data_IF_495825953210
#
_entry.id   IF_495825953210
#
_cell.length_a   1.000
_cell.length_b   1.000
_cell.length_c   1.000
_cell.angle_alpha   90.00
_cell.angle_beta   90.00
_cell.angle_gamma   90.00
#
_symmetry.space_group_name_H-M   'P 1'
#
loop_
_entity.id
_entity.type
_entity.pdbx_description
1 polymer ?
#
# COMPACT_ATOMS: atom_id res chain seq x y z
N UNK A 1 16.71 18.27 3.17
CA UNK A 1 16.43 19.43 4.12
C UNK A 1 16.31 20.75 2.74
N UNK A 2 15.06 21.01 2.33
CA UNK A 2 15.16 22.05 1.49
C UNK A 2 14.64 23.30 2.35
N UNK A 3 15.19 24.65 2.32
CA UNK A 3 14.72 25.36 2.68
C UNK A 3 13.63 26.00 2.80
N UNK A 4 13.53 27.22 3.77
CA UNK A 4 11.96 27.76 3.30
C UNK A 4 11.89 28.68 1.89
N UNK A 5 11.03 27.91 0.88
CA UNK A 5 10.59 28.69 -0.36
C UNK A 5 10.96 27.91 -1.27
N UNK A 6 11.22 27.04 -1.10
CA UNK A 6 11.66 26.34 -2.17
C UNK A 6 9.93 25.61 -2.56
N UNK A 7 9.68 25.54 -3.66
CA UNK A 7 8.51 24.76 -3.91
C UNK A 7 8.84 23.05 -4.20
N UNK A 8 8.00 22.14 -3.17
CA UNK A 8 8.00 20.54 -3.40
C UNK A 8 8.33 20.86 -5.02
N UNK A 9 9.22 19.58 -4.59
CA UNK A 9 9.37 19.06 -6.11
C UNK A 9 8.50 18.39 -6.60
N UNK A 10 8.23 18.31 -8.07
CA UNK A 10 7.43 17.26 -8.63
C UNK A 10 7.61 15.77 -8.60
N UNK A 11 6.26 14.81 -8.23
CA UNK A 11 6.75 13.45 -8.25
C UNK A 11 7.78 13.10 -8.89
N UNK A 12 7.58 13.46 -10.52
CA UNK A 12 8.51 12.87 -11.27
C UNK A 12 10.14 13.25 -11.48
N UNK A 13 10.29 14.85 -10.96
CA UNK A 13 11.37 15.39 -10.67
C UNK A 13 12.07 14.64 -9.83
N UNK A 14 11.56 14.29 -8.13
CA UNK A 14 12.03 13.48 -7.22
C UNK A 14 12.31 12.67 -7.79
N UNK A 15 11.65 11.70 -8.23
CA UNK A 15 12.29 10.26 -9.30
C UNK A 15 13.35 10.25 -10.03
N UNK A 16 13.43 11.32 -10.85
CA UNK A 16 14.72 11.50 -11.73
C UNK A 16 15.76 11.71 -11.09
N UNK A 17 15.97 12.77 -10.02
CA UNK A 17 17.10 12.86 -8.82
C UNK A 17 17.20 11.15 -7.68
N UNK A 18 16.33 10.54 -7.83
CA UNK A 18 15.93 9.40 -7.15
C UNK A 18 17.52 8.14 -7.74
N UNK A 19 16.75 8.11 -8.91
CA UNK A 19 17.09 7.18 -9.82
C UNK A 19 18.71 6.91 -10.14
N UNK A 20 19.50 8.16 -9.34
CA UNK A 20 20.81 8.34 -9.65
C UNK A 20 21.76 7.13 -8.54
N UNK A 21 21.10 7.22 -7.60
CA UNK A 21 21.40 7.11 -6.05
C UNK A 21 20.41 5.39 -6.00
N UNK A 22 19.46 5.05 -6.55
CA UNK A 22 18.81 3.90 -6.75
C UNK A 22 19.26 2.82 -6.16
N UNK A 23 20.40 2.47 -6.64
CA UNK A 23 21.60 1.42 -6.26
C UNK A 23 21.86 0.98 -5.46
N UNK A 24 21.85 1.92 -4.37
CA UNK A 24 22.09 2.40 -3.00
C UNK A 24 21.53 1.64 -1.78
N UNK A 25 20.40 1.77 -2.14
CA UNK A 25 19.17 0.88 -1.47
C UNK A 25 19.02 -0.16 -1.39
N UNK A 26 18.38 -1.01 -0.67
CA UNK A 26 17.56 -2.33 -0.49
C UNK A 26 16.49 -2.47 -1.67
N UNK A 27 16.15 -3.41 -2.18
CA UNK A 27 14.69 -3.31 -3.14
C UNK A 27 13.65 -2.37 -2.34
N UNK A 28 13.71 -1.04 -2.94
CA UNK A 28 12.11 -0.65 -3.07
C UNK A 28 11.13 -0.96 -3.96
N UNK A 29 9.69 -0.59 -3.63
CA UNK A 29 8.97 -0.03 -4.17
C UNK A 29 8.38 1.32 -3.60
N UNK A 30 7.71 2.78 -3.82
CA UNK A 30 7.77 4.13 -3.57
C UNK A 30 6.51 4.30 -4.51
N UNK A 31 5.36 4.82 -3.97
CA UNK A 31 3.78 5.81 -4.17
C UNK A 31 4.58 7.13 -3.67
N UNK A 32 4.37 8.00 -4.56
CA UNK A 32 4.80 9.27 -4.50
C UNK A 32 3.29 10.33 -4.97
N UNK A 33 2.84 10.77 -4.38
CA UNK A 33 1.89 12.07 -4.47
C UNK A 33 2.46 13.66 -4.04
N UNK A 34 2.07 14.62 -5.78
CA UNK A 34 2.35 15.84 -5.61
C UNK A 34 0.94 16.50 -5.71
N UNK A 35 -0.04 16.09 -5.30
CA UNK A 35 -1.37 16.64 -4.65
C UNK A 35 -2.03 16.57 -6.45
N UNK A 36 -1.40 16.74 -7.89
CA UNK A 36 -1.25 16.43 -9.10
C UNK A 36 -1.38 15.36 -9.45
N UNK A 37 -0.16 14.53 -9.27
CA UNK A 37 -0.58 13.14 -10.17
C UNK A 37 0.56 12.18 -8.66
N UNK A 38 0.01 11.33 -8.49
CA UNK A 38 0.59 9.69 -8.24
C UNK A 38 1.48 9.40 -9.28
N UNK A 39 2.85 9.23 -8.25
CA UNK A 39 3.64 8.39 -9.14
C UNK A 39 3.93 7.05 -8.23
N UNK A 40 4.88 6.07 -9.29
CA UNK A 40 5.19 4.90 -8.77
C UNK A 40 6.52 4.35 -9.09
N UNK A 41 7.81 4.25 -8.29
CA UNK A 41 9.23 3.89 -8.80
C UNK A 41 9.47 2.78 -8.14
N UNK A 42 10.39 1.64 -8.34
CA UNK A 42 11.09 1.22 -7.77
C UNK A 42 12.48 0.77 -8.49
N UNK A 43 13.34 0.79 -7.85
CA UNK A 43 14.92 0.55 -7.97
C UNK A 43 15.29 -1.13 -8.84
N UNK A 44 13.84 -1.90 -8.71
CA UNK A 44 14.03 -3.29 -9.77
C UNK A 44 12.53 -3.26 -10.59
N UNK A 45 12.14 -2.00 -11.02
CA UNK A 45 11.44 -2.30 -11.91
C UNK A 45 12.17 -1.66 -13.77
N UNK A 46 11.47 -2.02 -14.40
CA UNK A 46 11.85 -1.52 -15.73
C UNK A 46 10.93 -0.62 -16.15
N UNK A 47 10.57 0.49 -16.28
CA UNK A 47 11.48 1.90 -15.85
C UNK A 47 10.81 1.87 -14.50
N UNK A 48 11.91 2.68 -14.24
CA UNK A 48 12.33 3.00 -12.91
C UNK A 48 11.56 3.56 -12.29
N UNK A 49 10.48 4.67 -12.79
CA UNK A 49 9.40 4.90 -12.08
C UNK A 49 8.57 5.46 -13.60
N UNK A 50 7.38 5.83 -13.14
CA UNK A 50 5.98 6.24 -13.80
C UNK A 50 5.10 6.55 -13.19
N UNK A 51 4.47 7.56 -13.70
CA UNK A 51 3.17 8.39 -13.78
C UNK A 51 2.06 7.15 -12.87
N UNK A 52 0.82 7.18 -12.64
CA UNK A 52 0.02 6.32 -12.15
C UNK A 52 -1.58 7.01 -13.13
N UNK A 53 -1.96 6.72 -13.57
CA UNK A 53 -3.48 7.05 -14.38
C UNK A 53 -4.35 7.02 -13.47
N UNK A 54 -5.46 7.52 -13.46
CA UNK A 54 -6.90 7.41 -12.92
C UNK A 54 -7.13 5.94 -12.57
N UNK A 55 -7.16 5.00 -11.52
CA UNK A 55 -7.67 4.03 -11.90
C UNK A 55 -6.96 2.86 -10.37
N UNK A 56 -7.58 2.07 -10.11
CA UNK A 56 -7.14 1.15 -9.28
C UNK A 56 -5.87 0.14 -9.17
N UNK A 57 -5.08 -0.21 -8.13
CA UNK A 57 -3.33 -0.41 -8.22
C UNK A 57 -3.61 -1.00 -7.07
N UNK A 58 -3.03 -2.30 -7.53
CA UNK A 58 -2.26 -3.18 -5.85
C UNK A 58 -0.81 -2.83 -6.05
N UNK A 59 -0.38 -2.92 -4.20
CA UNK A 59 1.02 -2.97 -4.11
C UNK A 59 1.04 -3.85 -3.15
N UNK A 60 2.27 -4.98 -3.11
CA UNK A 60 2.75 -6.00 -2.17
C UNK A 60 4.69 -5.63 -2.27
N UNK A 61 4.48 -6.87 -1.96
CA UNK A 61 6.40 -6.82 -1.35
C UNK A 61 6.95 -7.66 -2.78
N UNK A 62 6.19 -7.56 -4.04
CA UNK A 62 6.79 -7.49 -5.66
C UNK A 62 6.12 -5.89 -6.00
N UNK A 63 6.45 -6.19 -7.62
CA UNK A 63 5.89 -5.07 -8.35
C UNK A 63 4.40 -4.72 -8.50
N UNK A 64 4.32 -3.60 -8.93
CA UNK A 64 3.18 -3.40 -8.82
C UNK A 64 1.83 -4.19 -9.98
N UNK A 65 0.61 -4.62 -9.56
CA UNK A 65 -0.09 -5.23 -10.13
C UNK A 65 0.58 -6.69 -10.32
N UNK A 66 1.70 -7.07 -9.41
CA UNK A 66 1.91 -8.30 -10.07
C UNK A 66 0.36 -9.18 -8.98
N UNK A 67 0.27 -10.52 -9.62
CA UNK A 67 -1.09 -10.92 -9.21
C UNK A 67 -1.42 -11.70 -8.46
N UNK A 68 -1.16 -11.83 -7.34
CA UNK A 68 -0.82 -11.68 -5.76
C UNK A 68 -2.45 -12.47 -5.43
N UNK A 69 -2.75 -13.46 -5.17
CA UNK A 69 -4.23 -13.85 -4.63
C UNK A 69 -4.79 -12.65 -3.76
N UNK A 70 -4.12 -12.23 -2.38
CA UNK A 70 -4.68 -11.67 -1.67
C UNK A 70 -4.78 -10.35 -2.59
N UNK A 71 -3.99 -9.95 -3.38
CA UNK A 71 -3.66 -8.54 -3.62
C UNK A 71 -5.30 -8.04 -4.78
N UNK A 72 -5.43 -9.53 -5.39
CA UNK A 72 -6.71 -10.22 -6.47
C UNK A 72 -7.78 -9.63 -5.83
N UNK A 73 -7.82 -10.16 -4.35
CA UNK A 73 -8.71 -10.05 -3.64
C UNK A 73 -9.01 -9.03 -3.01
N UNK A 74 -8.36 -7.90 -2.33
CA UNK A 74 -8.37 -6.38 -1.57
C UNK A 74 -8.51 -5.72 -2.38
N UNK A 75 -7.70 -6.03 -4.12
CA UNK A 75 -8.53 -5.17 -5.35
C UNK A 75 -10.51 -5.24 -5.48
N UNK A 76 -10.73 -6.11 -5.43
CA UNK A 76 -11.77 -6.56 -5.96
C UNK A 76 -12.73 -6.10 -4.77
N UNK A 77 -12.27 -6.09 -3.70
CA UNK A 77 -13.17 -5.33 -2.46
C UNK A 77 -13.01 -4.12 -2.62
N UNK A 78 -11.78 -3.49 -2.84
CA UNK A 78 -12.04 -1.51 -3.21
C UNK A 78 -12.72 -1.06 -3.94
N UNK A 79 -12.72 -1.96 -5.13
CA UNK A 79 -13.40 -1.67 -6.38
C UNK A 79 -15.26 -1.77 -5.96
N UNK A 80 -15.21 -2.95 -5.67
CA UNK A 80 -16.78 -3.35 -4.89
C UNK A 80 -16.94 -1.88 -3.76
N UNK A 81 -16.33 -1.50 -2.85
CA UNK A 81 -16.43 -0.43 -2.14
C UNK A 81 -16.45 1.00 -2.65
N UNK A 82 -15.85 1.41 -3.86
CA UNK A 82 -15.87 2.47 -4.71
C UNK A 82 -17.02 2.69 -5.53
N UNK A 83 -17.68 1.60 -5.83
CA UNK A 83 -18.93 1.34 -6.12
C UNK A 83 -19.72 1.80 -5.77
N UNK A 84 -19.79 1.89 -4.42
CA UNK A 84 -20.98 2.39 -3.59
C UNK A 84 -21.31 3.63 -3.19
N UNK A 85 -22.25 4.44 -2.99
CA UNK A 85 -22.52 5.66 -2.96
C UNK A 85 -22.29 5.85 -1.46
N UNK A 86 -21.98 5.27 -0.76
CA UNK A 86 -21.34 5.84 0.98
C UNK A 86 -20.91 5.03 1.54
N UNK A 87 -19.64 4.07 1.05
CA UNK A 87 -18.80 3.93 1.16
C UNK A 87 -17.51 4.15 2.63
N UNK A 88 -18.12 3.55 4.30
CA UNK A 88 -17.55 4.22 4.93
C UNK A 88 -15.59 4.05 5.20
N UNK A 89 -15.08 4.69 5.84
CA UNK A 89 -13.71 3.91 6.08
C UNK A 89 -13.46 2.94 6.73
N UNK A 90 -14.33 2.64 8.26
CA UNK A 90 -14.50 1.15 8.81
C UNK A 90 -14.40 0.07 7.76
N UNK A 91 -15.40 0.22 6.74
CA UNK A 91 -15.45 -1.12 5.48
C UNK A 91 -13.84 -1.43 5.15
N UNK A 92 -12.82 -0.61 4.82
CA UNK A 92 -11.64 -1.11 3.73
C UNK A 92 -10.97 -1.47 5.02
N UNK A 93 -11.07 -1.37 6.34
CA UNK A 93 -10.16 -1.76 7.89
C UNK A 93 -11.07 -3.13 7.72
N UNK A 94 -11.86 -3.93 7.13
CA UNK A 94 -12.61 -5.06 7.09
C UNK A 94 -11.17 -5.83 5.45
N UNK A 95 -11.68 -4.77 4.88
CA UNK A 95 -10.91 -5.64 3.96
C UNK A 95 -9.11 -6.16 4.02
N UNK A 96 -8.59 -4.95 4.76
CA UNK A 96 -7.16 -5.07 5.59
C UNK A 96 -7.28 -6.45 6.56
N UNK A 97 -8.47 -6.51 7.14
CA UNK A 97 -8.08 -7.95 8.31
C UNK A 97 -8.85 -9.27 7.63
N UNK A 98 -8.88 -9.09 6.42
CA UNK A 98 -8.82 -10.74 5.82
C UNK A 98 -7.81 -11.49 5.79
N UNK A 99 -8.08 -12.35 7.01
CA UNK A 99 -6.90 -13.60 7.62
C UNK A 99 -6.69 -14.59 6.61
N UNK A 100 -7.65 -15.20 5.78
CA UNK A 100 -8.40 -16.03 4.68
C UNK A 100 -6.59 -15.93 3.69
N UNK A 101 -5.70 -17.28 3.97
CA UNK A 101 -4.81 -17.98 3.38
C UNK A 101 -5.68 -19.08 2.28
N UNK A 102 -4.75 -18.58 1.47
CA UNK A 102 -5.13 -20.21 0.33
C UNK A 102 -4.52 -21.31 0.80
N UNK A 103 -5.00 -22.57 0.46
CA UNK A 103 -4.79 -23.79 0.34
C UNK A 103 -3.88 -24.29 -0.21
N UNK A 104 -4.48 -24.21 -1.33
CA UNK A 104 -4.29 -24.57 -2.73
C UNK A 104 -2.93 -23.96 -3.29
N UNK A 105 -1.88 -24.89 -3.61
CA UNK A 105 -0.22 -24.15 -4.07
C UNK A 105 -0.85 -23.13 -5.23
N UNK A 106 -1.23 -24.07 -6.10
CA UNK A 106 -1.54 -23.90 -7.90
C UNK A 106 -2.06 -22.26 -8.04
N UNK A 107 -2.65 -21.83 -7.09
CA UNK A 107 -2.84 -20.43 -7.11
C UNK A 107 -1.89 -19.65 -6.50
N UNK A 108 -0.61 -20.00 -6.12
CA UNK A 108 0.43 -19.26 -5.80
C UNK A 108 1.13 -18.87 -6.81
N UNK A 109 1.96 -17.56 -7.22
CA UNK A 109 2.97 -17.24 -8.32
C UNK A 109 3.76 -18.17 -8.15
N UNK A 110 3.92 -19.41 -9.04
CA UNK A 110 4.99 -20.37 -8.82
C UNK A 110 6.24 -19.90 -9.23
N UNK A 111 7.36 -19.94 -8.53
CA UNK A 111 8.17 -19.70 -9.09
C UNK A 111 9.22 -18.41 -9.01
N UNK A 112 8.17 -17.42 -8.13
CA UNK A 112 8.70 -16.28 -8.18
C UNK A 112 9.57 -15.91 -6.27
N UNK A 113 8.57 -16.13 -5.83
CA UNK A 113 9.65 -16.24 -4.42
C UNK A 113 10.65 -17.06 -3.72
N UNK A 114 11.46 -16.65 -3.80
CA UNK A 114 12.49 -17.84 -2.89
C UNK A 114 12.29 -18.19 -1.73
N UNK A 115 10.77 -18.19 -1.28
CA UNK A 115 10.50 -18.51 0.17
C UNK A 115 9.74 -19.95 -0.13
N UNK A 116 9.66 -20.48 1.06
CA UNK A 116 8.60 -22.03 1.82
C UNK A 116 7.97 -21.90 1.21
N UNK A 117 7.08 -22.99 0.91
CA UNK A 117 5.65 -23.21 0.60
C UNK A 117 4.75 -22.96 1.49
N UNK A 118 4.93 -23.14 2.80
CA UNK A 118 4.54 -22.22 4.01
C UNK A 118 4.00 -21.15 4.31
N UNK A 119 5.36 -20.64 3.94
CA UNK A 119 5.41 -19.10 4.12
C UNK A 119 4.49 -18.04 2.74
N UNK A 120 4.69 -19.06 1.82
CA UNK A 120 3.94 -18.32 0.43
C UNK A 120 2.26 -18.30 0.79
N UNK A 121 2.14 -19.77 1.68
CA UNK A 121 0.58 -19.66 1.97
C UNK A 121 0.29 -18.61 3.12
N UNK A 122 1.62 -18.51 4.09
CA UNK A 122 1.17 -18.03 5.26
C UNK A 122 1.07 -15.95 4.67
N UNK A 123 1.95 -15.71 3.59
CA UNK A 123 1.73 -14.23 3.17
C UNK A 123 0.99 -14.19 1.97
N UNK A 124 -0.16 -15.20 1.88
CA UNK A 124 -0.99 -15.09 0.76
C UNK A 124 -2.61 -14.32 1.09
N UNK A 125 -2.64 -13.99 2.18
CA UNK A 125 -3.62 -13.46 3.02
C UNK A 125 -3.17 -11.87 3.38
N UNK A 126 -4.28 -10.90 2.91
CA UNK A 126 -4.11 -9.46 3.53
C UNK A 126 -3.23 -9.17 4.81
N UNK A 127 -4.27 -10.05 5.95
CA UNK A 127 -3.77 -9.85 6.94
C UNK A 127 -2.99 -11.20 7.51
N UNK A 128 -1.63 -11.07 7.76
CA UNK A 128 -0.88 -12.03 7.84
C UNK A 128 -0.95 -11.81 9.44
N UNK A 129 -0.95 -13.42 9.96
CA UNK A 129 -0.81 -13.45 11.07
C UNK A 129 0.16 -14.72 11.25
N UNK A 130 0.96 -14.89 11.97
CA UNK A 130 2.68 -16.07 12.18
C UNK A 130 2.89 -15.63 13.51
N UNK A 131 3.17 -16.36 14.27
CA UNK A 131 4.18 -15.82 15.77
C UNK A 131 5.22 -15.31 15.69
N UNK A 132 6.20 -15.09 14.23
CA UNK A 132 7.44 -14.80 13.85
C UNK A 132 7.09 -13.69 12.99
N UNK A 133 6.01 -13.50 12.55
CA UNK A 133 5.77 -12.45 11.40
C UNK A 133 4.53 -11.85 10.82
N UNK A 134 4.11 -11.17 11.28
CA UNK A 134 2.74 -10.55 11.45
C UNK A 134 2.27 -9.02 10.94
N UNK A 135 0.47 -8.95 10.51
CA UNK A 135 0.36 -7.30 10.04
C UNK A 135 0.11 -6.88 11.68
N UNK A 136 0.93 -5.71 11.59
CA UNK A 136 1.03 -5.02 13.10
C UNK A 136 0.13 -3.60 12.96
N UNK A 137 -0.01 -2.88 11.63
CA UNK A 137 -1.08 -2.34 11.60
C UNK A 137 -1.56 -2.08 10.61
N UNK A 138 -2.65 -1.75 10.13
CA UNK A 138 -3.53 -1.10 8.74
C UNK A 138 -3.68 0.12 9.26
N UNK A 139 -3.36 0.63 7.62
CA UNK A 139 -4.01 2.28 7.48
C UNK A 139 -4.77 2.83 6.43
N UNK A 140 -5.45 3.19 6.61
CA UNK A 140 -6.23 3.87 5.92
C UNK A 140 -6.08 5.31 5.73
N UNK A 141 -6.02 5.89 4.10
CA UNK A 141 -5.74 7.17 3.88
C UNK A 141 -6.53 7.83 2.81
N UNK A 142 -7.18 8.19 2.73
CA UNK A 142 -8.53 9.55 1.73
C UNK A 142 -8.19 10.69 2.01
N UNK A 143 -7.92 10.89 0.98
CA UNK A 143 -7.80 12.57 0.37
C UNK A 143 -8.85 12.58 -0.42
N UNK A 144 -9.46 13.87 -0.22
CA UNK A 144 -11.09 14.48 -0.97
C UNK A 144 -10.25 15.59 -2.05
N UNK A 145 -10.98 15.30 -3.10
CA UNK A 145 -10.68 16.37 -4.53
C UNK A 145 -10.85 18.12 -3.91
N UNK A 146 -11.38 18.78 -2.33
CA UNK A 146 -10.81 19.54 -1.80
C UNK A 146 -9.94 19.89 -0.62
N UNK A 147 -8.87 19.03 -0.84
CA UNK A 147 -7.52 18.79 0.04
C UNK A 147 -8.12 18.06 1.47
N UNK A 148 -9.13 17.85 1.98
CA UNK A 148 -9.55 17.22 2.70
C UNK A 148 -9.03 15.67 3.44
N UNK A 149 -8.51 15.36 4.32
CA UNK A 149 -7.39 14.21 4.68
C UNK A 149 -8.20 13.77 5.59
N UNK A 150 -8.33 12.22 5.26
CA UNK A 150 -8.92 11.64 6.25
C UNK A 150 -7.57 10.42 6.00
N UNK A 151 -7.28 9.90 7.80
CA UNK A 151 -6.21 9.35 8.12
C UNK A 151 -6.44 8.45 9.21
N UNK A 152 -6.41 6.91 9.20
CA UNK A 152 -6.68 6.00 10.30
C UNK A 152 -5.56 4.85 10.62
N UNK A 153 -5.30 4.54 11.13
CA UNK A 153 -4.40 3.53 11.72
C UNK A 153 -4.57 2.87 12.56
N UNK A 154 -4.88 1.22 12.42
CA UNK A 154 -5.15 0.80 13.20
C UNK A 154 -4.31 -0.44 13.84
N UNK A 155 -3.74 -0.57 14.82
CA UNK A 155 -2.41 -1.34 15.72
C UNK A 155 -2.86 -2.45 16.37
N UNK A 156 -1.72 -3.62 16.10
CA UNK A 156 -2.52 -5.28 16.30
C UNK A 156 -1.43 -5.53 17.59
N UNK A 157 -1.36 -6.35 18.33
CA UNK A 157 -0.42 -7.18 19.00
C UNK A 157 0.01 -8.28 18.37
N UNK A 158 0.50 -9.31 19.04
CA UNK A 158 0.94 -10.34 18.11
C UNK A 158 -0.32 -11.62 17.43
N UNK A 159 -1.31 -11.69 18.59
CA UNK A 159 -2.19 -12.16 18.90
C UNK A 159 -3.31 -11.37 17.30
N UNK A 160 -2.88 -10.42 16.50
CA UNK A 160 -4.11 -10.44 15.80
C UNK A 160 -5.15 -9.35 16.67
N UNK A 161 -4.77 -8.72 17.70
CA UNK A 161 -5.55 -8.00 18.75
C UNK A 161 -5.83 -6.73 18.07
N UNK A 162 -6.61 -5.96 18.15
CA UNK A 162 -6.32 -4.03 18.37
C UNK A 162 -5.97 -3.73 19.66
N UNK A 163 -5.04 -3.15 19.29
CA UNK A 163 -4.27 -2.57 20.90
C UNK A 163 -4.66 -1.81 20.90
N UNK A 164 -4.67 -0.14 19.70
CA UNK A 164 -5.02 0.94 19.19
C UNK A 164 -5.66 1.47 18.06
N UNK A 165 -6.21 2.83 17.94
CA UNK A 165 -6.51 3.21 16.81
C UNK A 165 -5.91 4.84 17.03
N UNK A 166 -5.97 5.33 15.79
CA UNK A 166 -5.49 6.79 16.03
C UNK A 166 -6.31 7.18 14.30
N UNK A 167 -6.89 8.46 14.89
CA UNK A 167 -7.40 8.51 13.37
C UNK A 167 -7.67 10.69 13.72
N UNK A 168 -7.46 10.83 12.21
CA UNK A 168 -7.20 12.53 12.10
C UNK A 168 -8.32 12.52 10.91
N UNK A 169 -8.90 13.57 11.08
CA UNK A 169 -9.95 14.10 10.06
C UNK A 169 -9.59 15.51 9.76
N UNK A 170 -8.40 16.14 8.53
CA UNK A 170 -8.18 16.93 8.53
C UNK A 170 -8.47 17.63 7.38
N UNK A 171 -8.35 19.32 7.21
CA UNK A 171 -8.81 20.47 6.40
C UNK A 171 -7.60 20.49 5.81
N UNK A 172 -7.69 20.93 4.62
CA UNK A 172 -6.73 21.53 3.57
C UNK A 172 -5.09 21.67 4.10
N UNK A 173 -4.29 21.77 4.02
CA UNK A 173 -2.97 22.11 4.51
C UNK A 173 -2.29 21.86 5.78
N UNK A 174 -3.77 20.77 6.38
CA UNK A 174 -3.13 21.09 8.03
C UNK A 174 -2.70 19.02 8.22
N UNK A 175 -1.71 19.12 8.91
CA UNK A 175 -0.72 18.36 8.73
C UNK A 175 -0.50 17.87 10.68
N UNK A 176 -0.65 16.43 10.77
CA UNK A 176 -0.89 16.49 12.57
C UNK A 176 0.23 16.18 13.15
#
# INVERSE_FOLDING_TARGET
RTGPGAEPARAGEFFAALEAHAAHYAGFNLLLSDDESLWYGSNRATPFARPLTPGVYGLSNELLDTPWPKLQRVRRGFEAWLARAAGSPPELFELLNDRTRVEDDAVLPAGRSALPREWERILSAPFVLHPEYGTRCSTVLLEAPHGGLYLAERRFDSRGEVVGETEFNLNPGEWP
#
